data_IF_646851096670
#
_entry.id   IF_646851096670
#
_cell.length_a   1.000
_cell.length_b   1.000
_cell.length_c   1.000
_cell.angle_alpha   90.00
_cell.angle_beta   90.00
_cell.angle_gamma   90.00
#
_symmetry.space_group_name_H-M   'P 1'
#
loop_
_entity.id
_entity.type
_entity.pdbx_description
1 polymer ?
#
# COMPACT_ATOMS: atom_id res chain seq x y z
N UNK A 1 2.58 -57.03 18.96
CA UNK A 1 4.11 -56.90 19.35
C UNK A 1 4.11 -54.95 18.92
N UNK A 2 4.20 -54.24 20.13
CA UNK A 2 4.67 -52.84 20.22
C UNK A 2 5.33 -51.76 19.14
N UNK A 3 3.93 -51.20 18.87
CA UNK A 3 3.87 -49.64 18.18
C UNK A 3 4.46 -48.92 18.96
N UNK A 4 5.94 -48.49 18.87
CA UNK A 4 6.44 -46.95 19.42
C UNK A 4 5.17 -45.80 19.19
N UNK A 5 4.88 -45.35 20.52
CA UNK A 5 4.36 -44.51 20.17
C UNK A 5 5.28 -43.07 20.46
N UNK A 6 5.69 -41.99 19.03
CA UNK A 6 6.40 -40.96 19.23
C UNK A 6 6.11 -40.17 20.26
N UNK A 7 7.17 -39.73 21.10
CA UNK A 7 6.93 -38.85 22.24
C UNK A 7 6.31 -37.48 21.36
N UNK A 8 5.54 -36.80 21.88
CA UNK A 8 5.55 -35.10 21.38
C UNK A 8 6.28 -34.46 21.44
N UNK A 9 6.98 -33.78 20.74
CA UNK A 9 8.31 -32.87 21.17
C UNK A 9 7.46 -31.65 22.14
N UNK A 10 8.63 -31.13 23.00
CA UNK A 10 8.57 -30.28 23.94
C UNK A 10 7.63 -28.70 23.99
N UNK A 11 6.32 -28.88 24.98
CA UNK A 11 6.07 -27.71 24.78
C UNK A 11 7.02 -26.61 23.97
N UNK A 12 5.91 -26.21 23.20
CA UNK A 12 6.65 -24.81 23.01
C UNK A 12 6.22 -24.05 24.00
N UNK A 13 6.68 -22.47 24.24
CA UNK A 13 6.49 -21.61 25.32
C UNK A 13 5.23 -20.95 24.98
N UNK A 14 4.38 -21.07 26.20
CA UNK A 14 2.99 -20.38 25.98
C UNK A 14 2.54 -18.90 25.19
N UNK A 15 2.71 -18.59 23.69
CA UNK A 15 2.70 -17.29 23.41
C UNK A 15 1.72 -16.54 23.10
N UNK A 16 0.34 -17.20 23.91
CA UNK A 16 -1.08 -16.54 24.15
C UNK A 16 -1.41 -15.31 24.52
N UNK A 17 -2.04 -15.03 23.99
CA UNK A 17 -2.44 -13.15 24.64
C UNK A 17 -3.71 -13.47 24.99
N UNK A 18 -4.35 -13.25 26.13
CA UNK A 18 -6.07 -12.71 26.03
C UNK A 18 -5.96 -11.11 26.21
N UNK A 19 -6.95 -10.76 25.66
CA UNK A 19 -6.91 -9.37 25.09
C UNK A 19 -8.79 -9.38 26.13
N UNK A 20 -9.05 -8.76 27.10
CA UNK A 20 -10.36 -8.76 28.25
C UNK A 20 -11.19 -7.15 28.15
N UNK A 21 -12.29 -7.03 28.24
CA UNK A 21 -12.80 -6.03 28.53
C UNK A 21 -12.70 -4.75 27.54
N UNK A 22 -12.58 -5.46 26.45
CA UNK A 22 -12.83 -4.22 24.96
C UNK A 22 -14.07 -3.85 24.65
N UNK A 23 -14.11 -2.63 23.47
CA UNK A 23 -15.17 -2.84 22.63
C UNK A 23 -14.58 -3.28 21.91
N UNK A 24 -14.56 -4.86 20.94
CA UNK A 24 -14.08 -5.51 20.26
C UNK A 24 -15.64 -5.24 18.55
N UNK A 25 -14.82 -4.46 17.61
CA UNK A 25 -15.18 -4.28 16.25
C UNK A 25 -14.72 -5.21 15.88
N UNK A 26 -14.86 -6.11 15.52
CA UNK A 26 -14.68 -6.97 14.53
C UNK A 26 -14.49 -7.36 13.29
N UNK A 27 -15.49 -6.25 12.44
CA UNK A 27 -15.12 -6.15 10.61
C UNK A 27 -16.24 -4.70 10.83
N UNK A 28 -15.83 -4.31 9.70
CA UNK A 28 -16.25 -3.33 9.52
C UNK A 28 -17.81 -3.01 9.43
N UNK A 29 -18.57 -3.96 8.90
CA UNK A 29 -20.23 -4.38 8.92
C UNK A 29 -20.65 -4.85 10.58
N UNK A 30 -19.68 -5.65 11.07
CA UNK A 30 -20.49 -6.20 11.76
C UNK A 30 -20.43 -4.86 13.24
N UNK A 31 -21.34 -5.57 13.93
CA UNK A 31 -21.93 -4.61 15.04
C UNK A 31 -20.89 -4.79 16.50
N UNK A 32 -20.56 -3.42 17.10
CA UNK A 32 -19.17 -3.79 18.37
C UNK A 32 -19.79 -4.61 19.61
N UNK A 33 -18.89 -5.87 19.72
CA UNK A 33 -18.90 -6.26 21.01
C UNK A 33 -18.65 -5.51 22.31
N UNK A 34 -19.15 -5.32 22.98
CA UNK A 34 -19.25 -4.41 24.45
C UNK A 34 -19.06 -5.64 25.29
N UNK A 35 -17.72 -5.62 26.29
CA UNK A 35 -17.11 -6.40 27.08
C UNK A 35 -16.47 -7.46 26.51
N UNK A 36 -15.99 -7.24 25.34
CA UNK A 36 -15.36 -7.98 24.38
C UNK A 36 -14.32 -8.55 24.80
N UNK A 37 -13.76 -10.09 24.45
CA UNK A 37 -12.61 -10.58 24.55
C UNK A 37 -11.88 -11.23 22.85
N UNK A 38 -10.61 -11.54 23.13
CA UNK A 38 -9.61 -12.09 21.89
C UNK A 38 -9.27 -12.63 22.66
N UNK A 39 -8.81 -14.03 21.89
CA UNK A 39 -7.84 -14.96 22.53
C UNK A 39 -6.91 -14.90 21.23
N UNK A 40 -5.83 -14.78 21.37
CA UNK A 40 -4.54 -15.23 20.21
C UNK A 40 -3.74 -16.31 20.62
N UNK A 41 -3.79 -17.11 19.70
CA UNK A 41 -2.42 -18.32 20.22
C UNK A 41 -1.43 -18.71 19.04
N UNK A 42 0.01 -18.82 18.98
CA UNK A 42 0.52 -18.81 17.59
C UNK A 42 0.30 -17.83 17.10
N UNK A 43 0.12 -16.49 16.89
CA UNK A 43 -0.03 -15.48 15.88
C UNK A 43 -1.30 -15.31 15.39
N UNK A 44 -1.89 -16.10 15.87
CA UNK A 44 -3.71 -16.25 14.96
C UNK A 44 -4.49 -15.98 15.80
N UNK A 45 -5.38 -15.25 16.05
CA UNK A 45 -6.66 -15.04 16.81
C UNK A 45 -7.78 -16.10 16.36
N UNK A 46 -8.03 -16.92 17.57
CA UNK A 46 -8.38 -18.28 17.77
C UNK A 46 -10.01 -18.01 18.54
N UNK A 47 -10.53 -16.99 19.02
CA UNK A 47 -11.48 -16.60 19.59
C UNK A 47 -11.92 -15.55 19.25
N UNK A 48 -12.88 -14.73 19.06
CA UNK A 48 -13.66 -13.17 19.45
C UNK A 48 -14.82 -13.28 20.41
N UNK A 49 -15.61 -12.66 21.12
CA UNK A 49 -16.45 -12.86 21.37
C UNK A 49 -16.40 -12.17 22.95
N UNK A 50 -17.52 -12.76 24.23
CA UNK A 50 -17.50 -12.89 25.60
C UNK A 50 -16.72 -13.82 26.13
N UNK A 51 -15.94 -13.92 26.53
CA UNK A 51 -15.52 -15.45 27.19
C UNK A 51 -14.72 -15.07 28.04
N UNK A 52 -14.23 -16.46 28.79
CA UNK A 52 -12.55 -15.81 29.81
C UNK A 52 -11.95 -17.15 29.41
N UNK A 53 -10.41 -16.89 29.66
CA UNK A 53 -9.66 -17.70 29.07
C UNK A 53 -8.21 -17.16 29.86
N UNK A 54 -7.59 -18.01 30.00
CA UNK A 54 -6.05 -18.23 30.69
C UNK A 54 -5.08 -18.51 29.35
N UNK A 55 -4.00 -17.12 29.75
CA UNK A 55 -3.31 -16.73 28.51
C UNK A 55 -1.89 -16.82 29.17
N UNK A 56 -0.76 -16.72 28.38
CA UNK A 56 0.94 -16.40 28.99
C UNK A 56 0.54 -15.15 29.39
N UNK A 57 -0.18 -14.21 28.38
CA UNK A 57 -0.48 -12.66 28.36
C UNK A 57 -1.68 -12.20 28.46
N UNK A 58 -1.82 -11.26 29.92
CA UNK A 58 -3.38 -10.62 29.87
C UNK A 58 -3.33 -9.35 29.91
N UNK A 59 -4.20 -8.94 29.34
CA UNK A 59 -4.66 -7.39 28.74
C UNK A 59 -5.73 -6.72 28.81
N UNK A 60 -6.05 -6.10 30.25
CA UNK A 60 -7.39 -5.60 30.10
C UNK A 60 -7.51 -3.87 29.07
N UNK A 61 -7.86 -4.27 28.47
CA UNK A 61 -8.32 -3.25 27.44
C UNK A 61 -9.17 -1.88 27.78
N UNK A 62 -9.38 -2.00 29.16
CA UNK A 62 -10.22 -0.64 29.50
C UNK A 62 -11.45 -0.11 29.13
N UNK A 63 -11.82 -0.62 28.54
CA UNK A 63 -13.10 -0.35 27.46
C UNK A 63 -12.79 0.04 26.15
N UNK A 64 -11.46 0.08 26.33
CA UNK A 64 -10.66 0.84 24.80
C UNK A 64 -11.45 -0.24 23.69
N UNK A 65 -11.53 0.49 22.37
CA UNK A 65 -11.44 0.00 21.10
C UNK A 65 -10.66 -0.85 20.46
N UNK A 66 -10.86 -2.46 20.45
CA UNK A 66 -10.14 -2.77 19.63
C UNK A 66 -10.65 -3.55 18.33
N UNK A 67 -10.06 -3.31 17.30
CA UNK A 67 -10.38 -3.42 15.93
C UNK A 67 -9.44 -3.72 15.08
N UNK A 68 -9.56 -4.20 13.47
CA UNK A 68 -8.53 -4.92 12.67
C UNK A 68 -7.62 -3.93 12.46
N UNK A 69 -6.12 -3.77 12.78
CA UNK A 69 -5.26 -2.75 11.82
C UNK A 69 -5.04 -2.42 10.85
N UNK A 70 -4.57 -1.11 10.46
CA UNK A 70 -4.88 -0.64 9.28
C UNK A 70 -3.70 -0.93 8.24
N UNK A 71 -4.33 -0.85 7.13
CA UNK A 71 -3.62 -1.18 5.74
C UNK A 71 -3.34 -0.04 4.72
N UNK A 72 -1.83 0.16 4.65
CA UNK A 72 -1.46 1.55 3.76
C UNK A 72 -1.09 0.74 2.54
N UNK A 73 -2.58 0.82 1.81
CA UNK A 73 -2.16 0.33 0.13
C UNK A 73 -1.57 0.59 -0.68
N UNK A 74 -0.64 1.80 -0.39
CA UNK A 74 0.01 2.80 -1.15
C UNK A 74 1.11 3.69 -0.19
N UNK A 75 2.33 3.40 -0.08
CA UNK A 75 3.31 4.41 0.68
C UNK A 75 5.02 4.39 -0.37
N UNK A 76 5.74 5.11 0.12
CA UNK A 76 7.10 5.28 -0.48
C UNK A 76 7.89 5.42 0.73
N UNK A 77 8.47 4.05 1.41
CA UNK A 77 9.13 4.11 2.60
C UNK A 77 10.51 4.90 2.35
N UNK A 78 11.63 4.94 1.33
CA UNK A 78 12.17 5.64 0.94
C UNK A 78 12.39 6.66 0.80
N UNK A 79 11.07 7.38 0.87
CA UNK A 79 11.03 9.04 0.99
C UNK A 79 10.94 9.44 2.31
N UNK A 80 11.00 8.70 3.50
CA UNK A 80 10.34 8.99 4.74
C UNK A 80 11.43 10.57 4.90
N UNK A 81 12.61 10.44 4.62
CA UNK A 81 13.73 11.62 4.92
C UNK A 81 13.28 12.42 4.46
N UNK A 82 12.88 12.42 3.37
CA UNK A 82 12.30 14.12 2.45
C UNK A 82 11.13 14.85 2.91
N UNK A 83 10.86 14.78 4.07
CA UNK A 83 9.34 14.85 4.28
C UNK A 83 10.26 16.94 4.88
N UNK A 84 9.17 18.02 4.61
CA UNK A 84 9.13 19.10 4.41
C UNK A 84 10.13 19.63 3.14
N UNK A 85 11.43 19.18 2.59
CA UNK A 85 11.68 19.12 1.25
C UNK A 85 11.72 19.22 0.11
N UNK A 86 10.15 19.25 -0.19
CA UNK A 86 9.27 19.25 -1.59
C UNK A 86 8.14 19.98 -1.54
N UNK A 87 7.83 20.97 -0.61
CA UNK A 87 6.81 21.84 -0.80
C UNK A 87 6.61 22.51 -2.05
N UNK A 88 5.25 22.96 -2.00
CA UNK A 88 4.93 24.28 -2.76
C UNK A 88 4.86 23.82 -4.41
N UNK A 89 5.12 22.21 -4.67
CA UNK A 89 4.69 22.31 -6.04
C UNK A 89 3.76 21.72 -6.98
N UNK A 90 3.51 21.40 -8.39
CA UNK A 90 2.97 20.62 -8.97
C UNK A 90 4.05 19.43 -9.41
N UNK A 91 3.07 18.41 -9.38
CA UNK A 91 3.97 16.65 -9.62
C UNK A 91 5.00 17.10 -10.36
N UNK A 92 4.96 17.18 -12.18
CA UNK A 92 5.71 16.90 -12.44
C UNK A 92 6.85 18.05 -12.05
N UNK A 93 7.33 19.00 -11.60
CA UNK A 93 7.78 19.65 -11.04
C UNK A 93 8.92 19.48 -9.89
N UNK A 94 7.91 18.75 -8.73
CA UNK A 94 8.28 18.02 -7.71
C UNK A 94 8.96 16.97 -7.78
N UNK A 95 8.11 15.98 -8.87
CA UNK A 95 9.64 14.79 -9.00
C UNK A 95 10.55 15.51 -9.77
N UNK A 96 10.83 16.06 -10.78
CA UNK A 96 11.93 16.55 -11.57
C UNK A 96 12.92 17.66 -10.54
N UNK A 97 12.56 18.27 -9.82
CA UNK A 97 13.43 19.32 -8.81
C UNK A 97 13.75 18.75 -7.26
N UNK A 98 12.96 18.30 -6.95
CA UNK A 98 12.83 17.63 -5.44
C UNK A 98 13.16 16.29 -5.52
N UNK A 99 11.90 15.09 -5.87
CA UNK A 99 12.32 14.02 -5.82
C UNK A 99 13.09 13.09 -5.98
N UNK A 100 13.35 12.77 -7.70
CA UNK A 100 14.49 12.46 -8.26
C UNK A 100 15.99 12.45 -8.18
N UNK A 101 16.10 13.87 -7.45
CA UNK A 101 17.60 14.25 -7.29
C UNK A 101 17.63 13.12 -5.70
N UNK A 102 16.78 13.47 -5.28
CA UNK A 102 17.10 13.10 -3.69
C UNK A 102 16.83 11.39 -3.78
N UNK A 103 15.84 10.77 -4.34
CA UNK A 103 16.40 9.52 -4.40
C UNK A 103 17.53 8.78 -5.10
N UNK A 104 18.06 10.02 -6.10
CA UNK A 104 19.24 9.02 -6.67
C UNK A 104 20.12 9.63 -6.00
N UNK A 105 20.20 10.37 -4.62
CA UNK A 105 21.15 10.84 -3.41
C UNK A 105 21.55 9.50 -2.56
N UNK A 106 20.05 8.52 -2.54
CA UNK A 106 20.44 7.35 -1.56
C UNK A 106 21.59 6.74 -1.65
N UNK A 107 21.98 6.38 -0.36
CA UNK A 107 22.72 5.10 -0.38
C UNK A 107 22.03 3.79 0.49
N UNK A 108 22.51 2.92 0.94
CA UNK A 108 21.74 1.81 1.34
C UNK A 108 21.65 1.92 2.72
N UNK A 109 22.48 2.77 3.68
CA UNK A 109 22.29 2.97 5.02
C UNK A 109 21.09 4.06 5.08
N UNK A 110 21.06 5.08 4.09
CA UNK A 110 20.11 6.08 3.85
C UNK A 110 18.36 5.71 3.74
N UNK A 111 18.33 4.39 2.92
CA UNK A 111 17.46 3.75 2.46
C UNK A 111 17.07 2.96 3.86
N UNK A 112 17.43 2.39 4.07
CA UNK A 112 17.46 1.26 5.82
C UNK A 112 16.81 2.15 6.13
N UNK A 113 17.51 3.34 7.01
CA UNK A 113 17.07 4.23 8.00
C UNK A 113 15.34 5.12 7.75
N UNK A 114 15.42 5.32 6.39
CA UNK A 114 14.10 5.84 6.31
C UNK A 114 13.03 4.79 6.25
N UNK A 115 13.31 3.39 5.79
CA UNK A 115 12.67 2.61 5.95
C UNK A 115 12.07 2.37 7.32
N UNK A 116 12.84 2.26 8.49
CA UNK A 116 12.41 1.94 10.01
C UNK A 116 11.82 3.21 10.44
N UNK A 117 12.58 4.36 9.73
CA UNK A 117 11.53 5.58 10.37
C UNK A 117 9.58 5.48 9.97
N UNK A 118 9.87 5.40 8.73
CA UNK A 118 8.38 4.89 7.73
C UNK A 118 7.77 4.06 8.84
N UNK A 119 8.36 3.01 9.17
CA UNK A 119 7.71 1.59 9.40
C UNK A 119 7.14 1.85 10.98
N UNK A 120 7.81 2.48 11.82
CA UNK A 120 8.37 3.00 13.12
C UNK A 120 6.82 3.72 13.27
N UNK A 121 6.37 5.14 12.56
CA UNK A 121 5.51 6.01 12.03
C UNK A 121 4.26 5.15 11.81
N UNK A 122 4.07 4.53 11.24
CA UNK A 122 2.93 4.03 10.89
C UNK A 122 2.59 2.57 12.05
N UNK A 123 3.13 1.77 12.18
CA UNK A 123 3.16 1.32 14.05
C UNK A 123 2.69 2.06 15.08
N UNK A 124 3.06 3.40 15.11
CA UNK A 124 2.52 4.08 16.33
C UNK A 124 1.24 4.63 15.86
N UNK A 125 0.75 4.74 14.30
CA UNK A 125 -0.80 5.13 13.96
C UNK A 125 -1.28 3.76 14.08
N UNK A 126 -1.03 2.56 14.70
CA UNK A 126 -2.16 1.59 14.51
C UNK A 126 -2.09 0.41 12.75
N UNK A 127 -1.04 0.83 12.01
CA UNK A 127 -0.65 0.09 10.58
C UNK A 127 -0.05 -1.03 11.19
N UNK A 128 -0.67 -2.46 10.55
CA UNK A 128 -0.41 -3.65 10.44
C UNK A 128 0.01 -4.24 9.18
N UNK A 129 0.25 -3.39 8.51
CA UNK A 129 0.38 -4.36 6.76
C UNK A 129 0.75 -2.64 5.92
N UNK A 130 1.14 -2.77 4.85
CA UNK A 130 1.68 -1.72 3.80
C UNK A 130 1.70 -2.65 2.51
N UNK A 131 1.83 -1.66 1.10
CA UNK A 131 1.86 -1.87 -0.10
C UNK A 131 2.91 -0.69 -0.13
N UNK A 132 4.19 -0.82 -0.76
CA UNK A 132 4.98 0.37 -0.93
C UNK A 132 5.21 0.13 -2.25
N UNK A 133 5.72 1.24 -3.03
CA UNK A 133 6.83 1.43 -3.62
C UNK A 133 8.48 2.01 -3.58
N UNK A 134 9.05 1.66 -4.19
CA UNK A 134 10.07 2.30 -3.96
C UNK A 134 11.42 3.04 -4.89
N UNK A 135 12.52 2.52 -4.45
CA UNK A 135 13.39 3.37 -5.93
C UNK A 135 13.98 2.20 -7.04
N UNK A 136 14.40 2.57 -7.81
CA UNK A 136 14.82 2.00 -9.13
C UNK A 136 16.28 1.33 -8.69
N UNK A 137 17.23 1.31 -7.08
CA UNK A 137 18.04 0.86 -7.14
C UNK A 137 18.05 0.30 -5.32
N UNK A 138 18.64 -0.04 -4.46
CA UNK A 138 18.83 -0.51 -3.41
C UNK A 138 17.49 -0.91 -2.67
N UNK A 139 16.40 -1.34 -3.14
CA UNK A 139 15.33 -2.06 -2.75
C UNK A 139 15.63 -3.17 -1.52
N UNK A 140 16.93 -3.55 -1.56
CA UNK A 140 17.35 -5.04 -1.11
C UNK A 140 17.50 -3.88 0.02
N UNK A 141 17.98 -3.37 0.61
CA UNK A 141 18.36 -2.47 2.19
C UNK A 141 16.97 -1.49 2.67
N UNK A 142 15.82 -1.88 1.78
CA UNK A 142 14.70 -1.33 2.24
C UNK A 142 13.85 -2.71 3.02
N UNK A 143 14.19 -3.90 1.96
CA UNK A 143 13.37 -4.86 2.09
C UNK A 143 14.21 -5.80 3.62
N UNK A 144 14.97 -5.39 3.22
CA UNK A 144 16.21 -5.67 5.18
C UNK A 144 15.48 -5.02 6.25
N UNK A 145 15.53 -3.91 5.87
CA UNK A 145 15.21 -3.18 6.98
C UNK A 145 13.87 -3.06 7.74
N UNK A 146 12.75 -3.74 6.84
CA UNK A 146 11.80 -4.42 7.09
C UNK A 146 11.55 -5.66 7.30
N UNK A 147 12.26 -6.26 7.01
CA UNK A 147 12.48 -7.96 7.69
C UNK A 147 12.46 -7.36 9.18
N UNK A 148 13.43 -6.87 9.63
CA UNK A 148 13.85 -6.46 11.02
C UNK A 148 12.72 -5.74 11.75
N UNK A 149 12.16 -4.77 11.77
CA UNK A 149 10.59 -4.44 12.06
C UNK A 149 10.04 -5.80 12.20
N UNK A 150 9.61 -6.58 11.18
CA UNK A 150 8.31 -7.75 10.97
C UNK A 150 7.40 -6.55 10.84
N UNK A 151 7.16 -5.62 10.19
CA UNK A 151 5.67 -5.03 9.61
C UNK A 151 5.49 -5.86 9.03
N UNK A 152 4.53 -6.26 8.24
CA UNK A 152 4.05 -7.13 6.51
C UNK A 152 3.86 -6.32 5.96
N UNK A 153 4.12 -6.44 4.95
CA UNK A 153 4.23 -5.74 3.79
C UNK A 153 4.51 -6.63 2.14
N UNK A 154 4.00 -5.72 1.39
CA UNK A 154 4.59 -5.46 -0.29
C UNK A 154 5.50 -4.71 -0.57
N UNK A 155 6.66 -5.16 -0.69
CA UNK A 155 7.68 -4.32 -1.12
C UNK A 155 7.96 -4.17 -2.55
N UNK A 156 7.54 -2.74 -3.17
CA UNK A 156 7.59 -2.46 -4.75
C UNK A 156 8.77 -2.43 -5.12
N UNK A 157 9.69 -3.08 -6.06
CA UNK A 157 10.81 -2.83 -6.44
C UNK A 157 10.35 -2.06 -7.91
N UNK A 158 10.71 -0.43 -8.02
CA UNK A 158 10.16 0.68 -9.09
C UNK A 158 11.40 0.17 -10.48
N UNK A 159 10.35 0.00 -11.24
CA UNK A 159 10.98 0.17 -12.72
C UNK A 159 10.63 1.72 -13.54
N UNK A 160 11.93 2.10 -14.02
CA UNK A 160 11.86 3.34 -15.25
C UNK A 160 12.60 3.43 -15.79
N UNK A 161 12.64 3.78 -17.27
CA UNK A 161 13.30 3.89 -18.21
C UNK A 161 13.32 5.22 -19.35
N UNK A 162 12.18 6.11 -18.84
CA UNK A 162 11.70 7.29 -19.56
C UNK A 162 12.26 8.29 -18.25
N UNK A 163 13.05 8.81 -17.87
CA UNK A 163 13.04 9.71 -16.59
C UNK A 163 13.08 11.09 -17.20
N UNK A 164 13.13 11.70 -18.27
CA UNK A 164 13.26 13.12 -19.06
C UNK A 164 14.40 13.58 -18.56
N UNK A 165 15.73 12.76 -18.92
CA UNK A 165 16.90 13.53 -18.95
C UNK A 165 17.52 12.87 -17.10
N UNK A 166 16.65 12.18 -16.19
CA UNK A 166 17.28 11.74 -15.26
C UNK A 166 18.27 10.60 -15.37
N UNK A 167 18.96 10.52 -15.85
CA UNK A 167 19.58 9.00 -16.13
C UNK A 167 20.23 8.40 -14.83
N UNK A 168 20.40 8.72 -13.83
CA UNK A 168 20.71 7.95 -12.48
C UNK A 168 19.19 7.23 -11.90
N UNK A 169 18.45 7.64 -12.70
CA UNK A 169 17.28 6.70 -12.21
C UNK A 169 16.63 5.85 -13.39
N UNK A 170 17.46 5.79 -14.62
CA UNK A 170 17.02 4.77 -15.84
C UNK A 170 17.56 3.67 -15.27
N UNK A 171 17.07 2.83 -15.63
CA UNK A 171 17.70 1.32 -15.22
C UNK A 171 17.12 0.21 -16.38
N UNK A 172 18.06 -0.08 -17.09
CA UNK A 172 17.83 -0.88 -18.28
C UNK A 172 16.56 -1.92 -17.76
N UNK A 173 15.82 -2.50 -17.98
CA UNK A 173 14.65 -3.94 -17.78
C UNK A 173 15.35 -4.84 -17.42
N UNK A 174 16.00 -5.21 -18.54
CA UNK A 174 16.36 -6.83 -17.73
C UNK A 174 17.52 -6.69 -16.90
N UNK A 175 18.14 -5.54 -16.27
CA UNK A 175 19.01 -5.39 -15.48
C UNK A 175 17.68 -5.25 -13.60
N UNK A 176 16.84 -4.61 -14.55
CA UNK A 176 15.87 -4.26 -12.96
C UNK A 176 14.87 -5.46 -12.96
N UNK A 177 14.32 -6.64 -13.73
CA UNK A 177 14.02 -7.68 -13.77
C UNK A 177 14.88 -8.55 -13.13
N UNK A 178 16.44 -8.64 -13.20
CA UNK A 178 17.00 -9.73 -12.48
C UNK A 178 17.04 -9.44 -11.38
N UNK A 179 17.43 -7.74 -10.87
CA UNK A 179 17.19 -7.36 -9.61
C UNK A 179 15.68 -7.96 -8.75
N UNK A 180 14.70 -7.57 -9.31
CA UNK A 180 13.33 -8.31 -9.23
C UNK A 180 13.33 -10.02 -8.68
N UNK A 181 14.58 -10.97 -9.13
CA UNK A 181 14.87 -12.50 -9.20
C UNK A 181 15.45 -12.22 -7.42
N UNK A 182 16.59 -11.58 -7.22
CA UNK A 182 17.37 -11.68 -6.02
C UNK A 182 16.48 -11.22 -4.69
N UNK A 183 15.39 -10.12 -4.95
CA UNK A 183 14.68 -9.87 -4.14
C UNK A 183 13.84 -10.40 -3.96
N UNK A 184 13.00 -11.51 -4.43
CA UNK A 184 11.70 -12.42 -4.73
C UNK A 184 12.56 -13.19 -3.66
N UNK A 185 13.61 -13.37 -3.71
CA UNK A 185 14.42 -14.74 -2.94
C UNK A 185 14.69 -13.97 -1.26
N UNK A 186 14.98 -13.14 -1.18
CA UNK A 186 14.86 -12.13 0.32
C UNK A 186 13.56 -11.99 0.72
N UNK A 187 12.56 -11.92 0.36
CA UNK A 187 11.16 -11.21 0.47
C UNK A 187 10.66 -13.29 1.18
N UNK A 188 11.08 -13.92 -0.02
CA UNK A 188 10.66 -15.29 0.12
C UNK A 188 11.31 -15.73 1.98
N UNK A 189 11.99 -15.90 2.18
CA UNK A 189 12.64 -15.82 3.52
C UNK A 189 12.00 -15.17 4.73
N UNK A 190 11.18 -14.52 4.29
CA UNK A 190 10.22 -14.10 5.68
C UNK A 190 8.85 -14.05 5.24
N UNK A 191 8.01 -14.63 6.00
CA UNK A 191 6.64 -15.23 5.46
C UNK A 191 5.95 -13.63 5.31
N UNK A 192 6.05 -12.62 6.18
CA UNK A 192 5.60 -11.58 6.41
C UNK A 192 5.92 -10.56 4.94
N UNK A 193 6.83 -10.92 4.16
CA UNK A 193 7.43 -10.33 2.97
C UNK A 193 6.65 -10.88 1.79
N UNK A 194 6.59 -9.89 0.85
CA UNK A 194 6.19 -10.12 -1.06
C UNK A 194 6.69 -9.13 -1.30
N UNK A 195 6.81 -9.09 -2.53
CA UNK A 195 7.43 -8.00 -4.00
C UNK A 195 6.83 -8.12 -4.98
N UNK A 196 6.60 -6.61 -5.00
CA UNK A 196 5.80 -6.28 -5.83
C UNK A 196 6.61 -5.82 -7.20
N UNK A 197 6.24 -5.75 -8.47
CA UNK A 197 6.77 -5.25 -9.71
C UNK A 197 6.06 -3.92 -9.55
N UNK A 198 6.58 -2.70 -10.03
CA UNK A 198 6.39 -1.34 -9.32
C UNK A 198 6.75 -1.08 -11.06
N UNK A 199 6.29 -0.84 -11.83
CA UNK A 199 6.28 0.25 -13.28
C UNK A 199 6.04 1.67 -12.56
N UNK A 200 6.78 2.50 -12.21
CA UNK A 200 6.54 3.89 -11.35
C UNK A 200 5.48 4.62 -11.92
N UNK A 201 5.09 4.69 -13.43
CA UNK A 201 4.04 5.45 -14.05
C UNK A 201 4.08 5.29 -15.54
N UNK A 202 3.01 5.78 -16.44
CA UNK A 202 2.84 5.51 -18.03
C UNK A 202 3.68 6.82 -18.40
N UNK A 203 4.26 7.77 -17.73
CA UNK A 203 5.00 8.80 -18.60
C UNK A 203 6.85 8.33 -18.07
N UNK A 204 7.18 7.47 -17.05
CA UNK A 204 8.47 7.23 -16.61
C UNK A 204 8.72 5.41 -17.77
N UNK A 205 8.09 5.09 -17.90
CA UNK A 205 7.97 3.74 -18.23
C UNK A 205 7.74 3.09 -20.09
N UNK A 206 8.46 2.98 -20.53
CA UNK A 206 8.17 2.71 -22.03
C UNK A 206 7.44 2.05 -22.28
N UNK A 207 6.88 1.41 -23.40
CA UNK A 207 5.45 0.81 -23.59
C UNK A 207 6.15 -0.79 -23.56
N UNK A 208 7.29 -0.84 -23.77
CA UNK A 208 8.03 -2.03 -23.50
C UNK A 208 8.12 -2.80 -22.41
N UNK A 209 8.72 -1.94 -21.51
CA UNK A 209 8.77 -1.89 -20.03
C UNK A 209 7.65 -2.28 -19.87
N UNK A 210 6.44 -1.51 -19.49
CA UNK A 210 5.36 -1.99 -19.15
C UNK A 210 4.80 -2.87 -19.65
N UNK A 211 4.81 -3.86 -20.72
CA UNK A 211 4.26 -4.98 -21.47
C UNK A 211 5.24 -5.92 -20.44
N UNK A 212 6.65 -5.92 -20.76
CA UNK A 212 7.49 -7.07 -19.99
C UNK A 212 7.10 -7.01 -18.72
N UNK A 213 7.13 -5.87 -17.87
CA UNK A 213 7.19 -5.62 -16.37
C UNK A 213 5.15 -6.31 -15.97
N UNK A 214 4.64 -5.98 -17.12
CA UNK A 214 3.11 -6.89 -16.61
C UNK A 214 3.87 -8.59 -16.92
N UNK A 215 4.11 -9.11 -17.88
CA UNK A 215 4.60 -10.28 -18.82
C UNK A 215 4.97 -11.19 -17.28
N UNK A 216 6.47 -10.75 -16.86
CA UNK A 216 7.24 -10.93 -16.04
C UNK A 216 6.63 -11.06 -14.26
N UNK A 217 5.85 -9.94 -13.64
CA UNK A 217 5.21 -10.12 -12.39
C UNK A 217 4.24 -11.85 -12.41
N UNK A 218 3.47 -11.69 -13.42
CA UNK A 218 2.53 -12.67 -13.63
C UNK A 218 3.19 -13.90 -13.92
N UNK A 219 4.21 -13.96 -14.45
CA UNK A 219 5.31 -15.49 -14.70
C UNK A 219 6.06 -15.68 -13.13
N UNK A 220 6.29 -15.00 -12.51
CA UNK A 220 6.38 -15.09 -10.72
C UNK A 220 5.74 -14.99 -9.83
N UNK A 221 4.15 -15.15 -10.38
CA UNK A 221 3.13 -14.65 -9.46
C UNK A 221 3.17 -13.80 -8.31
N UNK A 222 3.72 -13.10 -8.93
CA UNK A 222 4.22 -11.14 -8.29
C UNK A 222 2.88 -10.06 -8.29
N UNK A 223 2.65 -9.56 -7.58
CA UNK A 223 1.52 -8.23 -7.92
C UNK A 223 2.31 -7.23 -8.63
N UNK A 224 1.68 -6.30 -9.45
CA UNK A 224 1.83 -5.21 -10.08
C UNK A 224 1.06 -3.47 -9.70
N UNK A 225 1.93 -2.64 -9.18
CA UNK A 225 1.93 -1.54 -8.23
C UNK A 225 2.49 -0.68 -9.01
N UNK A 226 1.17 0.56 -9.54
CA UNK A 226 1.46 1.58 -10.12
C UNK A 226 0.83 2.69 -10.12
N UNK A 227 1.63 3.80 -10.21
CA UNK A 227 0.42 5.55 -9.86
C UNK A 227 -0.34 5.25 -11.47
N UNK A 228 -1.39 5.96 -11.38
CA UNK A 228 -2.61 5.96 -12.55
C UNK A 228 -3.24 7.48 -12.33
N UNK A 229 -3.68 8.00 -13.39
CA UNK A 229 -4.17 9.30 -13.72
C UNK A 229 -4.90 10.02 -12.46
N UNK A 230 -3.40 10.11 -11.73
CA UNK A 230 -3.06 11.30 -10.54
C UNK A 230 -3.22 12.73 -10.91
N UNK A 231 -2.51 12.86 -12.30
CA UNK A 231 -2.98 14.38 -12.33
C UNK A 231 -3.27 15.13 -14.02
N UNK A 232 -4.18 15.85 -14.15
CA UNK A 232 -4.50 16.39 -15.65
C UNK A 232 -3.73 16.37 -16.42
N UNK A 233 -2.33 16.87 -16.39
CA UNK A 233 -0.99 16.88 -17.39
C UNK A 233 -0.69 15.78 -17.36
N UNK A 234 -0.67 14.43 -16.93
CA UNK A 234 -0.66 13.02 -16.72
C UNK A 234 -1.19 12.56 -17.86
N UNK A 235 -2.77 12.99 -17.45
CA UNK A 235 -3.38 12.00 -18.41
C UNK A 235 -3.44 12.58 -19.86
N UNK A 236 -3.66 14.27 -19.80
CA UNK A 236 -3.17 15.06 -21.43
C UNK A 236 -1.98 14.63 -22.10
N UNK A 237 -1.14 14.34 -21.08
CA UNK A 237 0.35 13.74 -21.85
C UNK A 237 -0.34 12.23 -22.87
N UNK A 238 -0.84 11.49 -21.55
CA UNK A 238 -0.80 10.28 -22.74
C UNK A 238 -2.41 10.51 -23.84
N UNK A 239 -3.02 10.91 -23.28
CA UNK A 239 -3.95 10.75 -24.40
C UNK A 239 -3.30 11.91 -25.75
N UNK A 240 -2.28 12.56 -25.36
CA UNK A 240 -1.93 13.00 -26.96
C UNK A 240 -0.86 12.40 -27.44
N UNK A 241 -0.01 11.91 -26.68
CA UNK A 241 1.06 10.82 -27.22
C UNK A 241 0.69 9.18 -27.78
N UNK A 242 -0.28 8.92 -26.53
CA UNK A 242 -0.93 7.25 -27.21
C UNK A 242 -2.47 7.29 -27.82
N UNK A 243 -3.30 8.79 -27.73
CA UNK A 243 -4.29 8.64 -27.92
C UNK A 243 -5.69 7.34 -27.61
N UNK A 244 -5.05 7.45 -26.08
CA UNK A 244 -6.04 6.25 -25.17
C UNK A 244 -5.81 7.32 -23.45
N UNK A 245 -7.00 6.91 -22.50
CA UNK A 245 -6.61 7.51 -21.34
C UNK A 245 -6.27 6.42 -20.27
N UNK A 246 -5.47 7.36 -19.56
CA UNK A 246 -4.13 6.96 -18.47
C UNK A 246 -4.57 5.33 -18.28
N UNK A 247 -6.13 4.90 -17.88
CA UNK A 247 -5.96 3.33 -17.22
C UNK A 247 -5.81 2.46 -18.42
N UNK A 248 -7.02 2.77 -19.47
CA UNK A 248 -6.63 1.88 -20.69
C UNK A 248 -5.63 2.05 -21.29
N UNK A 249 -4.54 2.63 -21.48
CA UNK A 249 -3.32 2.69 -21.48
C UNK A 249 -2.69 1.35 -21.35
N UNK A 250 -2.76 1.60 -19.48
CA UNK A 250 -1.94 0.70 -18.40
C UNK A 250 -2.99 -1.08 -18.62
N UNK A 251 -3.93 -0.81 -18.95
CA UNK A 251 -4.85 -2.33 -19.32
C UNK A 251 -4.16 -2.31 -20.53
N UNK A 252 -4.05 -1.87 -21.62
CA UNK A 252 -3.68 -2.94 -23.25
C UNK A 252 -2.24 -2.90 -23.05
N UNK A 253 -1.49 -2.15 -22.14
CA UNK A 253 -0.19 -2.78 -21.32
C UNK A 253 0.02 -4.11 -20.88
N UNK A 254 -1.15 -4.68 -20.32
CA UNK A 254 -1.67 -5.36 -19.50
C UNK A 254 -1.29 -5.50 -18.08
N UNK A 255 -1.33 -4.05 -17.56
CA UNK A 255 -1.55 -3.53 -16.51
C UNK A 255 -2.50 -3.44 -15.45
N UNK A 256 -3.35 -4.65 -15.56
CA UNK A 256 -4.59 -4.58 -14.63
C UNK A 256 -5.08 -5.31 -15.08
N UNK A 257 -6.14 -6.39 -13.37
CA UNK A 257 -6.19 -7.25 -12.66
C UNK A 257 -6.24 -7.60 -11.38
N UNK A 258 -6.85 -8.46 -10.67
CA UNK A 258 -6.81 -8.68 -9.45
C UNK A 258 -5.31 -8.51 -8.57
N UNK A 259 -4.17 -8.12 -9.51
CA UNK A 259 -3.16 -8.67 -9.06
C UNK A 259 -2.36 -7.23 -9.24
N UNK A 260 -3.27 -6.35 -9.62
CA UNK A 260 -2.73 -4.91 -9.74
C UNK A 260 -3.61 -3.58 -9.17
N UNK A 261 -2.33 -2.97 -8.17
CA UNK A 261 -2.43 -1.96 -7.57
C UNK A 261 -2.30 -0.67 -7.91
N UNK A 262 -3.36 0.48 -8.59
CA UNK A 262 -3.18 1.51 -8.88
C UNK A 262 -3.20 2.54 -8.32
N UNK A 263 -2.64 3.25 -7.76
CA UNK A 263 -2.42 4.32 -6.81
C UNK A 263 -3.10 5.85 -7.46
N UNK A 264 -4.13 6.62 -6.66
CA UNK A 264 -4.33 8.06 -6.88
C UNK A 264 -5.60 7.66 -7.97
N UNK A 265 -5.86 7.07 -8.59
CA UNK A 265 -6.94 7.32 -10.10
C UNK A 265 -8.28 8.17 -9.36
N UNK A 266 -7.16 9.97 -9.50
CA UNK A 266 -8.13 11.18 -9.58
C UNK A 266 -8.85 11.25 -10.91
N UNK A 267 -7.89 11.20 -11.79
CA UNK A 267 -8.91 11.78 -13.39
C UNK A 267 -9.43 10.72 -13.43
N UNK A 268 -9.92 9.73 -13.32
CA UNK A 268 -10.35 8.53 -14.02
C UNK A 268 -12.00 8.86 -14.18
N UNK A 269 -12.36 8.61 -15.01
CA UNK A 269 -13.75 8.68 -15.86
C UNK A 269 -14.36 7.65 -15.72
N UNK A 270 -15.62 7.72 -16.46
CA UNK A 270 -16.44 6.79 -16.32
C UNK A 270 -16.60 5.47 -16.62
N UNK A 271 -15.76 5.31 -17.90
CA UNK A 271 -15.18 4.07 -19.01
C UNK A 271 -13.90 3.25 -18.48
N UNK A 272 -12.93 4.34 -17.61
CA UNK A 272 -11.83 3.70 -16.53
C UNK A 272 -12.47 2.93 -15.22
N UNK A 273 -13.60 3.28 -14.64
CA UNK A 273 -13.73 3.29 -13.79
C UNK A 273 -15.00 1.64 -14.04
N UNK A 274 -15.66 1.90 -15.17
CA UNK A 274 -16.10 0.41 -15.47
C UNK A 274 -15.35 -0.39 -15.84
N UNK A 275 -13.68 -0.12 -16.07
CA UNK A 275 -12.77 -1.21 -16.81
C UNK A 275 -12.28 -1.79 -15.46
N UNK A 276 -11.91 -0.56 -14.43
CA UNK A 276 -11.44 -1.12 -13.14
C UNK A 276 -12.12 -2.10 -12.39
N UNK A 277 -13.51 -1.71 -12.55
CA UNK A 277 -13.93 -2.80 -11.91
C UNK A 277 -14.77 -4.13 -12.50
N UNK A 278 -14.53 -4.19 -13.92
CA UNK A 278 -14.55 -5.13 -14.87
C UNK A 278 -12.86 -6.34 -14.77
N UNK A 279 -12.16 -5.68 -14.70
CA UNK A 279 -11.17 -6.50 -14.67
C UNK A 279 -10.33 -6.49 -13.15
N UNK A 280 -11.31 -6.53 -11.94
CA UNK A 280 -10.87 -6.50 -10.69
C UNK A 280 -9.30 -5.85 -10.12
N UNK A 281 -9.11 -4.59 -10.93
CA UNK A 281 -8.29 -3.64 -10.05
C UNK A 281 -8.28 -3.05 -9.32
N UNK A 282 -6.89 -2.93 -8.15
CA UNK A 282 -7.55 -2.31 -7.06
C UNK A 282 -7.04 -0.94 -7.02
N UNK A 283 -7.77 -0.07 -5.99
CA UNK A 283 -7.44 1.62 -6.71
C UNK A 283 -6.92 1.75 -4.98
N UNK A 284 -5.85 2.01 -4.72
CA UNK A 284 -5.00 3.08 -3.54
C UNK A 284 -5.47 4.53 -3.54
N UNK A 285 -6.34 4.99 -2.75
CA UNK A 285 -6.56 6.14 -3.10
C UNK A 285 -5.82 7.35 -1.71
N UNK A 286 -5.16 8.16 -2.04
CA UNK A 286 -3.93 8.69 -1.53
C UNK A 286 -4.79 10.19 -0.81
N UNK A 287 -5.52 10.71 -0.15
CA UNK A 287 -6.51 12.01 0.13
C UNK A 287 -5.33 13.36 0.21
N UNK A 288 -4.29 13.15 1.20
CA UNK A 288 -3.92 14.27 1.54
C UNK A 288 -2.40 14.37 0.13
N UNK A 289 -1.74 13.37 -0.24
CA UNK A 289 -0.84 13.70 -1.48
C UNK A 289 -1.94 14.09 -2.32
N UNK A 290 -3.06 13.85 -2.93
CA UNK A 290 -4.07 14.40 -4.21
C UNK A 290 -3.97 15.59 -3.67
N UNK A 291 -4.36 16.24 -2.74
CA UNK A 291 -4.61 17.78 -1.91
C UNK A 291 -3.69 18.36 -2.04
N UNK A 292 -2.51 17.80 -1.75
CA UNK A 292 -0.83 18.88 -1.13
C UNK A 292 -0.29 18.90 -2.70
N UNK A 293 -0.30 18.30 -3.45
CA UNK A 293 0.07 17.96 -4.93
C UNK A 293 -0.62 18.77 -5.88
N UNK A 294 -1.68 19.20 -5.45
CA UNK A 294 -3.16 19.88 -5.90
C UNK A 294 -3.71 19.29 -7.28
N UNK A 295 -3.88 17.47 -7.13
CA UNK A 295 -4.71 16.14 -8.38
C UNK A 295 -6.00 16.67 -8.33
N UNK A 296 -6.37 16.70 -7.08
CA UNK A 296 -7.51 16.84 -7.02
C UNK A 296 -8.56 15.88 -6.42
N UNK A 297 -10.02 15.42 -6.51
CA UNK A 297 -10.43 14.54 -5.94
C UNK A 297 -11.08 13.43 -6.58
N UNK A 298 -10.68 12.17 -6.12
CA UNK A 298 -11.15 10.99 -7.14
C UNK A 298 -12.38 10.69 -6.59
N UNK A 299 -13.09 10.56 -7.48
CA UNK A 299 -14.36 10.14 -7.82
C UNK A 299 -14.90 8.63 -7.04
N UNK A 300 -14.36 8.44 -5.55
CA UNK A 300 -14.52 7.56 -4.87
C UNK A 300 -15.72 7.52 -4.63
N UNK A 301 -17.03 7.86 -4.54
CA UNK A 301 -18.19 6.97 -4.14
C UNK A 301 -18.57 6.64 -5.56
N UNK A 302 -18.21 6.92 -6.95
CA UNK A 302 -18.82 6.39 -7.82
C UNK A 302 -17.61 5.14 -8.07
N UNK A 303 -16.87 5.26 -7.88
CA UNK A 303 -15.65 3.82 -8.17
C UNK A 303 -16.74 3.02 -7.31
N UNK A 304 -16.51 3.15 -6.03
CA UNK A 304 -17.13 2.08 -5.21
C UNK A 304 -18.73 1.38 -5.71
N UNK A 305 -19.31 2.21 -6.10
CA UNK A 305 -20.69 2.46 -7.00
C UNK A 305 -20.46 1.52 -7.91
N UNK A 306 -19.38 1.65 -9.21
CA UNK A 306 -19.28 0.69 -9.89
C UNK A 306 -18.30 -0.52 -9.28
N UNK A 307 -18.61 -1.16 -8.40
CA UNK A 307 -17.62 -2.33 -7.73
C UNK A 307 -16.34 -2.38 -7.88
N UNK A 308 -15.51 -0.79 -7.94
CA UNK A 308 -14.01 -0.84 -7.59
C UNK A 308 -13.87 -1.02 -6.46
N UNK A 309 -12.66 -1.97 -6.17
CA UNK A 309 -11.81 -2.02 -4.75
C UNK A 309 -11.57 -1.02 -4.75
N UNK A 310 -11.43 -0.39 -3.56
CA UNK A 310 -10.16 1.01 -3.23
C UNK A 310 -9.55 0.66 -1.68
N UNK A 311 -8.90 1.17 -1.45
CA UNK A 311 -8.09 1.12 -0.45
C UNK A 311 -7.61 2.42 0.32
N UNK A 312 -6.89 2.67 1.27
CA UNK A 312 -6.39 3.98 1.68
C UNK A 312 -4.88 3.75 1.65
N UNK A 313 -4.27 4.62 0.51
CA UNK A 313 -2.69 4.66 1.40
C UNK A 313 -2.51 5.73 1.58
N UNK A 314 -1.43 6.23 2.59
CA UNK A 314 -0.44 7.57 3.15
C UNK A 314 0.00 8.78 1.69
N UNK A 315 0.54 7.87 0.92
CA UNK A 315 1.62 8.13 -0.13
C UNK A 315 3.08 7.96 0.71
N UNK A 316 4.04 9.10 0.13
CA UNK A 316 4.88 9.51 0.75
C UNK A 316 4.91 10.88 1.48
N UNK A 317 6.21 10.91 2.45
CA UNK A 317 6.59 11.50 3.43
C UNK A 317 6.34 13.22 2.62
N UNK A 318 6.99 13.29 1.89
CA UNK A 318 7.04 15.16 1.21
C UNK A 318 5.61 15.28 0.61
N UNK A 319 4.97 14.50 0.24
CA UNK A 319 3.76 14.70 -0.70
C UNK A 319 2.31 14.84 0.73
N UNK A 320 2.94 14.25 1.56
CA UNK A 320 1.44 14.16 2.78
C UNK A 320 2.10 14.76 4.11
N UNK A 321 3.41 14.78 4.47
CA UNK A 321 3.64 15.24 5.72
C UNK A 321 3.39 14.48 7.15
N UNK A 322 2.57 12.96 6.73
CA UNK A 322 2.59 12.40 7.63
C UNK A 322 1.85 11.01 7.39
N UNK A 323 2.40 9.60 7.46
CA UNK A 323 1.98 8.61 7.66
C UNK A 323 0.94 8.32 8.09
N UNK A 324 -0.25 8.88 8.50
CA UNK A 324 -1.30 8.38 9.80
C UNK A 324 -2.82 8.28 9.00
N UNK A 325 -3.05 7.27 8.93
CA UNK A 325 -4.34 6.47 8.54
C UNK A 325 -5.55 6.91 8.76
N UNK A 326 -5.53 7.96 10.20
CA UNK A 326 -6.74 8.59 10.59
C UNK A 326 -6.78 9.61 10.11
N UNK A 327 -5.66 10.86 10.08
CA UNK A 327 -5.95 12.23 9.01
C UNK A 327 -6.20 11.65 7.13
N UNK A 328 -6.23 10.41 6.69
CA UNK A 328 -6.65 10.34 5.31
C UNK A 328 -7.81 9.68 5.61
N UNK A 329 -8.18 8.61 6.35
CA UNK A 329 -9.72 8.45 6.88
C UNK A 329 -10.12 9.62 6.81
N UNK A 330 -9.96 10.53 7.47
CA UNK A 330 -10.63 11.97 7.75
C UNK A 330 -10.71 12.79 6.58
N UNK A 331 -9.46 12.75 6.12
CA UNK A 331 -9.73 13.58 4.94
C UNK A 331 -10.60 12.91 3.98
N UNK A 332 -10.39 12.06 3.50
CA UNK A 332 -11.11 11.17 2.59
C UNK A 332 -12.79 11.25 2.72
N UNK A 333 -13.50 11.79 3.60
CA UNK A 333 -14.51 11.57 4.25
C UNK A 333 -15.21 13.03 3.64
N UNK A 334 -14.16 13.82 4.11
CA UNK A 334 -14.22 15.70 4.31
C UNK A 334 -14.39 16.12 2.69
N UNK A 335 -13.52 15.26 1.74
CA UNK A 335 -13.41 15.63 0.15
C UNK A 335 -14.51 15.58 -0.28
N UNK A 336 -14.82 13.75 -0.05
CA UNK A 336 -16.42 13.46 -0.66
C UNK A 336 -17.25 14.34 -0.49
N UNK A 337 -17.59 15.00 1.08
CA UNK A 337 -18.94 15.85 1.75
C UNK A 337 -18.36 17.07 0.34
N UNK A 338 -17.27 17.49 0.38
CA UNK A 338 -17.27 18.83 -0.03
C UNK A 338 -17.84 18.98 -1.05
N UNK A 339 -17.33 17.67 -2.25
CA UNK A 339 -17.49 17.49 -3.44
C UNK A 339 -18.82 17.13 -4.00
N UNK A 340 -19.52 16.46 -2.94
CA UNK A 340 -20.98 15.66 -3.57
C UNK A 340 -22.37 15.81 -2.39
N UNK A 341 -21.68 16.78 -1.43
CA UNK A 341 -22.65 16.92 -0.17
C UNK A 341 -22.78 15.56 1.02
N UNK A 342 -22.83 15.63 2.04
CA UNK A 342 -22.78 14.76 2.90
C UNK A 342 -23.48 13.61 3.02
N UNK A 343 -22.78 12.46 3.88
CA UNK A 343 -23.01 11.21 3.70
C UNK A 343 -22.85 10.82 2.33
N UNK A 344 -22.39 11.10 1.33
CA UNK A 344 -22.08 10.67 -0.18
C UNK A 344 -21.33 9.13 0.02
N UNK A 345 -20.50 9.44 1.25
CA UNK A 345 -19.35 8.52 1.42
C UNK A 345 -19.40 8.26 2.99
N UNK A 346 -19.94 6.61 3.47
CA UNK A 346 -20.40 6.57 5.05
C UNK A 346 -19.32 6.13 5.36
N UNK A 347 -18.75 6.44 6.61
CA UNK A 347 -18.04 6.16 7.80
C UNK A 347 -17.59 4.64 7.84
N UNK A 348 -18.57 4.22 7.92
CA UNK A 348 -18.32 2.72 8.12
C UNK A 348 -17.30 2.19 6.68
N UNK A 349 -17.99 2.49 5.28
CA UNK A 349 -17.06 2.17 4.14
C UNK A 349 -15.55 3.29 4.24
N UNK A 350 -15.62 4.20 4.67
CA UNK A 350 -14.24 4.25 4.85
C UNK A 350 -12.84 3.84 5.71
N UNK A 351 -13.34 3.54 7.16
CA UNK A 351 -13.27 1.81 7.54
C UNK A 351 -12.45 0.88 7.29
N UNK A 352 -13.67 0.55 5.81
CA UNK A 352 -13.23 -0.60 5.56
C UNK A 352 -12.33 -0.38 4.58
N UNK A 353 -12.36 0.74 3.89
CA UNK A 353 -10.96 1.11 2.84
C UNK A 353 -9.50 1.23 3.77
N UNK A 354 -9.34 1.37 5.21
CA UNK A 354 -8.51 1.63 5.67
C UNK A 354 -7.94 0.25 6.35
N UNK A 355 -9.13 -0.56 5.93
CA UNK A 355 -8.52 -1.96 6.93
C UNK A 355 -8.72 -3.30 6.06
N UNK A 356 -9.83 -3.69 5.21
CA UNK A 356 -10.01 -4.67 4.81
C UNK A 356 -9.94 -4.66 3.45
N UNK A 357 -10.24 -3.54 2.61
CA UNK A 357 -10.05 -2.94 1.13
C UNK A 357 -8.38 -3.01 1.25
N UNK A 358 -7.51 -2.77 2.23
CA UNK A 358 -6.13 -3.30 1.86
C UNK A 358 -5.60 -4.43 2.42
N UNK A 359 -6.06 -5.54 2.76
CA UNK A 359 -5.95 -6.60 2.54
C UNK A 359 -6.18 -7.41 1.70
#
# INVERSE_FOLDING_TARGET
>A
MTGARRSAGGVAADDSIHIRNALVWPAWDAEPIRNGAILISGGRIEKVGRFTARAAVELDAGGALAMPGFIHAHVHLCQTLFRGLAEDRPLPRWLRERIWPLEAAHDDESLAVSARLACAEMIRGGTTGFASMETVRGTGATLAAVAEVKLPGLVGHCLMDETGGYRTLSVPLDDALAECDVLMEHARAHPWLDLAVAPRFALSCSRGNLIEAARYARSRGLRLHTHASEQPDEVEWVRRRIGMDNVEYLHVCGISGPDVILAHCVQCGPAEQALLAQTGSHVAHCPSSNFKLGAGIAPIPEMLAAGVRVALGADAAPCNNRLDMFAEMRLAGLMQSARRGPGVLAARAIVRMATEGGA
#
